data_IF_815516009876
#
_entry.id   IF_815516009876
#
_cell.length_a   1.000
_cell.length_b   1.000
_cell.length_c   1.000
_cell.angle_alpha   90.00
_cell.angle_beta   90.00
_cell.angle_gamma   90.00
#
_symmetry.space_group_name_H-M   'P 1'
#
loop_
_entity.id
_entity.type
_entity.pdbx_description
1 polymer ?
#
# COMPACT_ATOMS: atom_id res chain seq x y z
N UNK A 1 -22.96 -13.27 -17.17
CA UNK A 1 -22.43 -12.43 -15.93
C UNK A 1 -21.32 -12.94 -15.38
N UNK A 2 -20.57 -12.04 -15.17
CA UNK A 2 -19.16 -12.57 -14.74
C UNK A 2 -19.76 -12.63 -12.70
N UNK A 3 -18.68 -13.35 -12.13
CA UNK A 3 -18.62 -13.58 -11.15
C UNK A 3 -18.55 -12.06 -10.17
N UNK A 4 -18.98 -11.90 -8.97
CA UNK A 4 -18.45 -10.47 -8.40
C UNK A 4 -17.08 -10.74 -7.34
N UNK A 5 -16.36 -9.94 -7.48
CA UNK A 5 -15.32 -10.28 -6.39
C UNK A 5 -15.62 -9.19 -4.93
N UNK A 6 -16.55 -8.79 -4.86
CA UNK A 6 -17.23 -7.54 -3.89
C UNK A 6 -17.62 -8.65 -2.48
N UNK A 7 -17.31 -8.15 -1.75
CA UNK A 7 -17.96 -8.84 -0.48
C UNK A 7 -18.37 -10.48 -0.06
N UNK A 8 -16.53 -11.05 -0.47
CA UNK A 8 -16.01 -12.49 -0.48
C UNK A 8 -16.38 -13.03 1.15
N UNK A 9 -16.80 -14.26 0.78
CA UNK A 9 -16.80 -14.92 2.59
C UNK A 9 -16.16 -16.15 2.62
N UNK A 10 -15.54 -16.42 3.59
CA UNK A 10 -14.46 -17.59 4.21
C UNK A 10 -14.68 -18.54 2.58
N UNK A 11 -15.99 -19.31 2.57
CA UNK A 11 -15.31 -20.14 1.91
C UNK A 11 -15.94 -20.03 0.40
N UNK A 12 -15.66 -18.81 -0.48
CA UNK A 12 -15.44 -18.40 -1.30
C UNK A 12 -13.74 -17.83 -1.63
N UNK A 13 -13.32 -17.89 -1.15
CA UNK A 13 -12.11 -17.80 -1.38
C UNK A 13 -11.52 -19.06 -1.32
N UNK A 14 -10.17 -19.36 -2.57
CA UNK A 14 -9.82 -20.45 -3.07
C UNK A 14 -8.09 -19.92 -2.77
N UNK A 15 -7.29 -20.71 -2.59
CA UNK A 15 -5.59 -20.66 -1.99
C UNK A 15 -5.49 -20.71 -3.62
N UNK A 16 -4.31 -19.71 -3.75
CA UNK A 16 -3.55 -19.75 -4.82
C UNK A 16 -4.69 -18.46 -6.00
N UNK A 17 -5.69 -18.24 -5.86
CA UNK A 17 -6.08 -17.25 -6.66
C UNK A 17 -5.53 -15.49 -6.25
N UNK A 18 -5.24 -14.85 -7.27
CA UNK A 18 -4.46 -14.07 -7.59
C UNK A 18 -5.68 -12.65 -7.69
N UNK A 19 -4.96 -11.31 -7.15
CA UNK A 19 -6.25 -10.04 -7.30
C UNK A 19 -5.01 -9.27 -7.46
N UNK A 20 -4.98 -8.36 -8.23
CA UNK A 20 -4.20 -7.68 -9.11
C UNK A 20 -5.32 -6.16 -8.99
N UNK A 21 -4.64 -5.16 -8.30
CA UNK A 21 -5.05 -3.34 -8.32
C UNK A 21 -5.22 -2.71 -9.28
N UNK A 22 -6.10 -1.97 -9.36
CA UNK A 22 -5.27 -0.71 -10.52
C UNK A 22 -4.35 -0.11 -9.97
N UNK A 23 -3.02 0.50 -10.82
CA UNK A 23 -1.94 1.36 -10.56
C UNK A 23 -2.17 3.18 -9.90
N UNK A 24 -1.50 3.33 -9.33
CA UNK A 24 -1.55 4.26 -8.74
C UNK A 24 0.20 5.15 -8.80
N UNK A 25 -0.02 6.68 -9.25
CA UNK A 25 1.21 7.36 -9.00
C UNK A 25 1.16 7.88 -7.77
N UNK A 26 2.52 7.73 -7.19
CA UNK A 26 2.85 8.74 -5.53
C UNK A 26 3.20 9.85 -5.60
N UNK A 27 2.23 10.68 -5.38
CA UNK A 27 2.49 12.11 -5.65
C UNK A 27 3.31 13.04 -4.73
N UNK A 28 3.98 13.72 -4.47
CA UNK A 28 4.76 14.94 -3.60
C UNK A 28 3.17 15.13 -2.65
N UNK A 29 1.95 15.52 -2.80
CA UNK A 29 1.20 15.64 -2.02
C UNK A 29 0.84 14.38 -1.05
N UNK A 30 0.79 13.36 -2.23
CA UNK A 30 0.92 11.75 -0.85
C UNK A 30 1.92 12.25 0.26
N UNK A 31 3.18 12.13 0.15
CA UNK A 31 4.08 12.72 0.86
C UNK A 31 3.99 13.96 1.93
N UNK A 32 3.76 14.78 1.83
CA UNK A 32 3.24 15.95 2.42
C UNK A 32 2.06 15.32 3.26
N UNK A 33 1.00 15.15 3.02
CA UNK A 33 -0.74 15.19 3.84
C UNK A 33 -0.34 13.62 4.34
N UNK A 34 0.85 12.94 3.74
CA UNK A 34 1.11 11.76 5.30
C UNK A 34 2.18 12.02 6.55
N UNK A 35 2.76 12.80 6.29
CA UNK A 35 3.84 13.49 7.02
C UNK A 35 2.92 14.04 8.21
N UNK A 36 1.95 15.30 8.23
CA UNK A 36 0.94 15.90 8.29
C UNK A 36 -0.13 14.93 9.19
N UNK A 37 -0.57 13.95 8.71
CA UNK A 37 -1.24 12.94 9.42
C UNK A 37 -0.57 12.43 10.53
N UNK A 38 1.13 12.03 10.35
CA UNK A 38 1.59 10.82 11.00
C UNK A 38 2.58 11.48 12.13
N UNK A 39 2.62 13.11 11.86
CA UNK A 39 3.72 13.79 12.76
C UNK A 39 5.22 13.34 12.07
N UNK A 40 5.46 12.48 11.29
CA UNK A 40 6.68 11.91 10.36
C UNK A 40 7.23 13.09 9.68
N UNK A 41 7.77 14.05 10.11
CA UNK A 41 8.86 14.64 9.11
C UNK A 41 10.27 14.75 9.49
N UNK A 42 10.70 13.15 9.57
CA UNK A 42 11.99 13.43 9.21
C UNK A 42 12.39 13.91 7.57
N UNK A 43 13.68 14.47 8.26
CA UNK A 43 14.22 14.99 7.06
C UNK A 43 14.04 14.49 5.61
N UNK A 44 14.28 13.14 5.66
CA UNK A 44 14.68 12.12 4.42
C UNK A 44 13.43 11.70 3.57
N UNK A 45 12.23 12.53 4.30
CA UNK A 45 10.81 12.69 3.07
C UNK A 45 11.08 13.79 3.11
N UNK A 46 10.77 14.93 4.40
CA UNK A 46 10.69 16.08 3.66
C UNK A 46 11.24 17.75 3.51
N UNK A 47 12.89 17.25 3.42
CA UNK A 47 13.76 18.10 3.29
C UNK A 47 14.82 17.47 2.21
N UNK A 48 15.09 18.23 1.21
CA UNK A 48 15.34 17.74 -0.33
C UNK A 48 16.65 17.86 -0.12
N UNK A 49 17.09 19.14 0.47
CA UNK A 49 18.74 19.34 0.79
C UNK A 49 19.30 18.10 1.66
N UNK A 50 19.06 17.91 2.78
CA UNK A 50 19.12 16.77 3.08
C UNK A 50 19.02 15.67 2.27
N UNK A 51 17.87 15.61 1.78
CA UNK A 51 17.93 13.60 1.03
C UNK A 51 18.88 13.30 -0.25
N UNK A 52 19.36 14.82 -0.61
CA UNK A 52 20.43 14.70 -1.57
C UNK A 52 21.72 14.26 -1.16
N UNK A 53 21.77 14.71 0.12
CA UNK A 53 23.51 13.88 -0.07
C UNK A 53 23.04 12.23 0.87
N UNK A 54 21.70 11.80 0.88
CA UNK A 54 21.51 10.13 1.31
C UNK A 54 22.54 9.36 0.27
N UNK A 55 22.30 8.00 0.47
CA UNK A 55 22.17 7.11 -0.28
C UNK A 55 21.14 6.91 -1.24
N UNK A 56 19.90 8.01 -0.80
CA UNK A 56 18.78 7.57 -2.13
C UNK A 56 18.39 9.08 -3.26
N UNK A 57 19.91 9.74 -2.98
CA UNK A 57 19.99 10.59 -4.20
C UNK A 57 18.92 11.57 -3.79
N UNK A 58 17.85 11.75 -2.95
CA UNK A 58 16.66 12.66 -3.04
C UNK A 58 15.31 12.17 -1.98
N UNK A 59 14.34 12.76 -1.48
CA UNK A 59 13.60 12.22 -0.73
C UNK A 59 12.92 11.08 -1.39
N UNK A 60 12.55 10.14 -0.26
CA UNK A 60 11.91 8.97 -0.62
C UNK A 60 10.40 9.29 0.14
N UNK A 61 9.33 8.50 -0.35
CA UNK A 61 8.24 8.47 0.66
C UNK A 61 8.18 7.17 1.93
N UNK A 62 7.65 7.75 2.86
CA UNK A 62 7.65 6.71 3.90
C UNK A 62 7.33 5.39 3.75
N UNK A 63 7.96 4.56 4.56
CA UNK A 63 7.44 3.52 4.51
C UNK A 63 5.95 2.86 4.49
N UNK A 64 5.41 3.79 5.45
CA UNK A 64 4.15 3.13 5.89
C UNK A 64 2.94 4.35 5.40
N UNK A 65 3.32 5.08 4.40
CA UNK A 65 2.80 5.96 3.61
C UNK A 65 2.36 4.93 2.47
N UNK A 66 3.57 4.23 1.73
CA UNK A 66 3.27 3.19 0.65
C UNK A 66 2.55 2.23 1.13
N UNK A 67 2.82 1.47 2.29
CA UNK A 67 1.95 0.50 3.26
C UNK A 67 0.46 0.88 3.20
N UNK A 68 -0.04 2.20 3.53
CA UNK A 68 -1.44 2.85 3.83
C UNK A 68 -1.60 2.34 2.08
N UNK A 69 -1.07 2.68 1.57
CA UNK A 69 -1.63 3.43 -0.29
C UNK A 69 -1.36 1.80 -0.69
N UNK A 70 -1.27 0.89 -0.45
CA UNK A 70 -1.30 -0.58 -0.72
C UNK A 70 -2.44 -1.18 0.15
N UNK A 71 -2.85 -0.84 1.32
CA UNK A 71 -3.74 -1.34 1.95
C UNK A 71 -5.44 -0.66 1.51
N UNK A 72 -5.07 0.99 0.70
CA UNK A 72 -6.60 1.18 0.33
C UNK A 72 -7.03 0.49 -1.47
N UNK A 73 -5.16 0.34 -2.11
CA UNK A 73 -5.51 -0.20 -3.44
C UNK A 73 -6.06 -1.69 -3.14
N UNK A 74 -5.62 -2.70 -2.45
CA UNK A 74 -6.57 -4.05 -1.72
C UNK A 74 -8.22 -3.61 -1.63
N UNK A 75 -7.96 -2.95 -0.70
CA UNK A 75 -9.55 -2.19 -0.43
C UNK A 75 -10.56 -2.28 -1.59
N UNK A 76 -9.65 -1.47 -2.35
CA UNK A 76 -10.72 -1.11 -4.66
C UNK A 76 -11.05 -2.31 -4.97
N UNK A 77 -10.05 -3.68 -4.70
CA UNK A 77 -10.47 -5.08 -4.90
C UNK A 77 -12.01 -5.73 -4.62
N UNK A 78 -12.49 -5.11 -3.43
CA UNK A 78 -13.84 -5.50 -2.73
C UNK A 78 -13.88 -6.44 -2.33
N UNK A 79 -12.70 -7.41 -2.17
CA UNK A 79 -13.40 -8.49 -1.64
C UNK A 79 -13.55 -8.60 -0.25
N UNK A 80 -12.94 -7.92 0.43
CA UNK A 80 -13.50 -7.92 1.55
C UNK A 80 -14.63 -6.73 2.00
N UNK A 81 -14.93 -6.19 1.11
CA UNK A 81 -16.59 -5.21 1.16
C UNK A 81 -17.43 -5.84 2.16
N UNK A 82 -17.64 -5.13 3.37
CA UNK A 82 -18.80 -5.60 4.04
C UNK A 82 -19.27 -7.10 4.52
N UNK A 83 -17.83 -7.78 4.49
CA UNK A 83 -17.50 -9.21 4.91
C UNK A 83 -16.33 -9.15 5.80
N UNK A 84 -15.32 -7.68 5.83
CA UNK A 84 -14.36 -8.29 6.89
C UNK A 84 -14.99 -8.00 8.25
N UNK A 85 -14.42 -8.25 9.07
CA UNK A 85 -14.65 -8.27 10.78
C UNK A 85 -13.68 -7.98 11.71
N UNK A 86 -12.62 -8.13 11.16
CA UNK A 86 -11.47 -7.51 12.11
C UNK A 86 -10.24 -7.80 11.00
N UNK A 87 -9.14 -6.64 11.75
CA UNK A 87 -7.46 -7.15 10.79
C UNK A 87 -6.77 -7.62 11.74
N UNK A 88 -6.45 -8.89 12.22
CA UNK A 88 -5.94 -8.95 13.00
C UNK A 88 -4.38 -9.11 13.17
N UNK A 89 -3.61 -8.99 11.74
CA UNK A 89 -1.78 -8.58 12.06
C UNK A 89 -1.63 -8.57 10.49
N UNK A 90 -0.02 -8.14 10.62
CA UNK A 90 0.48 -7.93 9.64
C UNK A 90 1.99 -8.17 9.54
N UNK A 91 2.53 -8.36 8.62
CA UNK A 91 3.81 -8.86 8.60
C UNK A 91 4.50 -8.38 6.73
N UNK A 92 5.13 -7.21 7.40
CA UNK A 92 5.75 -6.18 5.75
C UNK A 92 7.12 -6.57 6.01
N UNK A 93 7.76 -6.56 4.50
CA UNK A 93 9.24 -5.89 4.75
C UNK A 93 9.07 -4.91 3.28
N UNK A 94 10.18 -3.88 3.88
CA UNK A 94 10.24 -2.70 2.96
C UNK A 94 11.97 -3.28 2.26
N UNK A 95 11.59 -3.20 0.98
CA UNK A 95 12.67 -3.27 0.08
C UNK A 95 13.37 -2.72 -0.89
N UNK A 96 12.50 -1.66 -1.11
CA UNK A 96 12.97 -0.69 -2.16
C UNK A 96 12.38 0.18 -1.81
N UNK A 97 13.37 1.85 -1.61
CA UNK A 97 13.06 3.04 -1.61
C UNK A 97 11.56 3.09 -2.87
N UNK A 98 10.73 4.18 -2.58
CA UNK A 98 9.49 4.57 -3.52
C UNK A 98 9.92 5.69 -3.19
N UNK A 99 9.69 7.02 -4.53
CA UNK A 99 9.74 8.30 -4.64
C UNK A 99 8.58 8.94 -5.33
N UNK A 100 8.37 10.21 -5.24
CA UNK A 100 7.31 11.06 -5.76
C UNK A 100 7.63 10.49 -7.37
N UNK A 101 6.50 10.15 -8.29
CA UNK A 101 6.74 9.52 -9.23
C UNK A 101 6.23 8.24 -9.81
N UNK A 102 6.75 7.74 -8.44
CA UNK A 102 6.73 5.80 -8.31
C UNK A 102 5.92 6.03 -9.21
N UNK A 103 5.01 4.62 -9.68
CA UNK A 103 4.06 4.38 -9.56
C UNK A 103 3.87 2.60 -9.00
N UNK A 104 2.76 2.43 -8.09
CA UNK A 104 2.47 1.33 -7.39
C UNK A 104 1.47 0.52 -7.96
N UNK A 105 1.11 -0.74 -7.51
CA UNK A 105 -0.31 -1.52 -7.46
C UNK A 105 0.48 -2.69 -6.38
N UNK A 106 -0.93 -3.22 -6.22
CA UNK A 106 -0.76 -4.56 -5.28
C UNK A 106 -1.43 -5.54 -6.16
N UNK A 107 -0.46 -6.94 -5.76
CA UNK A 107 -0.57 -7.87 -6.42
C UNK A 107 -1.07 -8.93 -5.00
N UNK A 108 -2.02 -9.75 -5.08
CA UNK A 108 -2.66 -10.39 -3.20
C UNK A 108 -2.69 -11.69 -3.97
N UNK A 109 -2.28 -12.69 -3.19
CA UNK A 109 -2.43 -13.88 -3.84
C UNK A 109 -3.00 -14.64 -2.20
N UNK A 110 -4.29 -15.53 -2.55
CA UNK A 110 -4.45 -16.01 -1.24
C UNK A 110 -3.12 -17.33 -1.03
N UNK A 111 -2.88 -17.33 0.03
CA UNK A 111 -2.04 -17.76 0.64
C UNK A 111 -2.14 -19.31 1.64
N UNK A 112 -3.21 -18.84 1.96
CA UNK A 112 -3.59 -19.95 3.33
C UNK A 112 -5.04 -19.58 3.54
N UNK A 113 -6.19 -20.39 4.82
CA UNK A 113 -7.28 -20.32 4.88
C UNK A 113 -7.01 -20.87 6.60
N UNK A 114 -7.76 -20.21 7.45
CA UNK A 114 -7.80 -21.08 8.77
C UNK A 114 -9.23 -20.83 9.17
#
# INVERSE_FOLDING_TARGET
>A
MSETTRGLYFEDFEIGTEFVSPARTITEADIGSFAGLSGDYNPLHTDEEYAKGTMFGGRIAHGLLVLSIASGLASRLGFLEGTVLAFLGLDWKFREPVKAGDTVHVRATIAAKK
#
